data_IF_042104267219
#
_entry.id   IF_042104267219
#
_cell.length_a   1.000
_cell.length_b   1.000
_cell.length_c   1.000
_cell.angle_alpha   90.00
_cell.angle_beta   90.00
_cell.angle_gamma   90.00
#
_symmetry.space_group_name_H-M   'P 1'
#
loop_
_entity.id
_entity.type
_entity.pdbx_description
1 polymer ?
#
# COMPACT_ATOMS: atom_id res chain seq x y z
N UNK A 1 27.84 -4.83 6.12
CA UNK A 1 26.34 -4.98 6.21
C UNK A 1 25.42 -5.48 5.03
N UNK A 2 24.51 -6.57 4.79
CA UNK A 2 23.93 -6.63 4.01
C UNK A 2 23.15 -5.73 3.55
N UNK A 3 23.31 -5.04 2.06
CA UNK A 3 21.82 -4.02 1.90
C UNK A 3 21.16 -4.76 1.33
N UNK A 4 20.00 -4.50 1.43
CA UNK A 4 18.63 -4.86 1.32
C UNK A 4 18.46 -4.61 -0.04
N UNK A 5 18.52 -5.53 -1.07
CA UNK A 5 18.12 -5.11 -2.49
C UNK A 5 16.70 -3.90 -2.56
N UNK A 6 16.82 -2.71 -3.40
CA UNK A 6 15.56 -2.23 -4.12
C UNK A 6 15.07 -2.71 -5.47
N UNK A 7 14.48 -2.83 -5.87
CA UNK A 7 13.51 -3.52 -7.01
C UNK A 7 11.77 -2.12 -7.38
N UNK A 8 12.08 -2.01 -8.50
CA UNK A 8 10.90 -1.69 -9.24
C UNK A 8 10.14 -2.13 -9.89
N UNK A 9 8.95 -1.90 -9.61
CA UNK A 9 7.81 -3.32 -10.03
C UNK A 9 7.27 -2.58 -10.85
N UNK A 10 7.58 -3.61 -12.19
CA UNK A 10 6.93 -3.03 -13.84
C UNK A 10 5.46 -3.55 -14.01
N UNK A 11 5.18 -3.20 -14.79
CA UNK A 11 3.65 -4.08 -15.26
C UNK A 11 3.37 -3.89 -16.59
N UNK A 12 3.35 -4.53 -17.66
CA UNK A 12 3.17 -4.85 -19.03
C UNK A 12 1.84 -5.08 -19.29
N UNK A 13 1.63 -4.69 -20.30
CA UNK A 13 0.03 -4.74 -20.91
C UNK A 13 -0.39 -6.48 -20.69
N UNK A 14 0.17 -7.36 -20.52
CA UNK A 14 0.02 -9.01 -20.53
C UNK A 14 -0.06 -9.57 -18.71
N UNK A 15 0.34 -8.49 -18.16
CA UNK A 15 0.42 -8.76 -16.42
C UNK A 15 -0.87 -8.86 -16.01
N UNK A 16 -0.98 -9.65 -15.04
CA UNK A 16 -2.71 -10.19 -14.44
C UNK A 16 -2.86 -8.51 -13.18
N UNK A 17 -1.82 -7.68 -12.96
CA UNK A 17 -2.07 -6.62 -12.35
C UNK A 17 -2.87 -7.15 -10.87
N UNK A 18 -3.47 -5.93 -10.13
CA UNK A 18 -4.12 -6.18 -9.19
C UNK A 18 -5.40 -7.74 -9.22
N UNK A 19 -4.77 -8.38 -8.45
CA UNK A 19 -6.02 -10.04 -8.34
C UNK A 19 -7.10 -10.16 -7.46
N UNK A 20 -6.58 -9.55 -6.14
CA UNK A 20 -7.41 -8.71 -4.95
C UNK A 20 -7.02 -8.03 -4.05
N UNK A 21 -7.52 -7.53 -2.94
CA UNK A 21 -7.58 -6.47 -1.86
C UNK A 21 -7.97 -6.88 -0.74
N UNK A 22 -6.98 -7.06 0.03
CA UNK A 22 -7.26 -7.66 1.49
C UNK A 22 -6.97 -6.68 2.72
N UNK A 23 -8.26 -6.79 3.79
CA UNK A 23 -8.23 -5.90 4.79
C UNK A 23 -7.47 -6.98 6.13
N UNK A 24 -6.19 -6.42 6.37
CA UNK A 24 -5.06 -7.02 7.52
C UNK A 24 -5.17 -6.52 8.59
N UNK A 25 -4.86 -6.80 9.32
CA UNK A 25 -4.23 -6.11 11.00
C UNK A 25 -3.04 -5.41 10.53
N UNK A 26 -2.13 -5.52 9.83
CA UNK A 26 -0.46 -5.51 9.01
C UNK A 26 -0.87 -5.16 8.28
N UNK A 27 -0.73 -4.10 7.59
CA UNK A 27 -0.56 -3.67 5.95
C UNK A 27 0.83 -4.07 5.69
N UNK A 28 1.13 -4.33 4.33
CA UNK A 28 2.56 -4.59 4.09
C UNK A 28 3.16 -3.16 3.98
N UNK A 29 2.80 -2.50 3.88
CA UNK A 29 3.08 -0.87 4.20
C UNK A 29 3.72 -0.44 5.24
N UNK A 30 3.37 -1.19 6.47
CA UNK A 30 3.30 -1.08 8.17
C UNK A 30 4.63 -2.11 8.32
N UNK A 31 4.29 -3.01 7.56
CA UNK A 31 5.79 -3.94 8.33
C UNK A 31 7.21 -3.96 8.17
N UNK A 32 7.36 -2.67 7.03
CA UNK A 32 8.48 -2.51 7.11
C UNK A 32 9.16 -1.27 7.93
N UNK A 33 8.13 -0.45 8.36
CA UNK A 33 8.60 0.15 9.41
C UNK A 33 8.42 0.35 11.05
N UNK A 34 7.72 -1.02 11.61
CA UNK A 34 8.21 -1.48 12.89
C UNK A 34 9.29 -1.93 13.66
N UNK A 35 10.07 -2.03 12.33
CA UNK A 35 11.35 -1.95 12.71
C UNK A 35 12.28 -0.60 12.36
N UNK A 36 12.11 0.33 11.64
CA UNK A 36 12.79 1.59 11.78
C UNK A 36 12.11 2.72 12.18
N UNK A 37 10.80 2.77 12.11
CA UNK A 37 9.93 4.37 13.30
C UNK A 37 8.28 4.14 13.79
N UNK A 38 8.59 4.36 14.57
CA UNK A 38 6.75 4.71 14.87
C UNK A 38 5.74 5.59 14.00
N UNK A 39 6.95 5.94 13.17
CA UNK A 39 5.94 7.43 12.53
C UNK A 39 5.32 7.06 11.51
N UNK A 40 5.31 6.12 10.82
CA UNK A 40 5.09 6.10 9.19
C UNK A 40 4.12 4.46 9.39
N UNK A 41 3.20 4.66 10.32
CA UNK A 41 2.07 3.66 9.81
C UNK A 41 0.75 4.48 9.11
N UNK A 42 0.59 4.18 8.18
CA UNK A 42 -0.58 4.73 7.21
C UNK A 42 -1.68 3.84 7.31
N UNK A 43 -2.50 3.73 8.31
CA UNK A 43 -3.76 2.80 8.30
C UNK A 43 -4.56 3.32 7.40
N UNK A 44 -5.63 2.46 7.39
CA UNK A 44 -6.58 3.21 6.87
C UNK A 44 -7.81 4.43 7.76
N UNK A 45 -8.29 5.27 7.33
CA UNK A 45 -8.87 6.13 8.42
C UNK A 45 -10.67 5.83 7.96
N UNK A 46 -11.70 5.71 9.41
CA UNK A 46 -12.78 5.97 9.48
C UNK A 46 -13.05 7.78 8.56
N UNK A 47 -13.63 7.45 7.33
CA UNK A 47 -13.77 8.39 7.06
C UNK A 47 -15.71 8.99 7.22
N UNK A 48 -16.39 7.95 7.22
CA UNK A 48 -17.79 8.61 7.72
C UNK A 48 -18.09 7.51 8.81
N UNK A 49 -18.00 7.67 10.03
CA UNK A 49 -18.88 6.64 11.37
C UNK A 49 -20.25 6.46 10.67
N UNK A 50 -21.24 7.43 10.28
CA UNK A 50 -22.50 7.42 9.96
C UNK A 50 -22.88 6.22 9.34
N UNK A 51 -22.52 6.95 7.89
CA UNK A 51 -22.72 5.47 6.96
C UNK A 51 -21.30 4.72 6.72
N UNK A 52 -20.14 4.68 7.74
CA UNK A 52 -19.44 3.35 7.83
C UNK A 52 -18.90 3.12 6.39
N UNK A 53 -17.90 4.46 6.37
CA UNK A 53 -16.89 4.89 5.55
C UNK A 53 -15.45 4.54 5.69
N UNK A 54 -14.87 3.82 5.18
CA UNK A 54 -13.07 3.83 5.68
C UNK A 54 -12.50 4.27 4.25
N UNK A 55 -11.22 5.34 4.38
CA UNK A 55 -10.56 5.37 3.27
C UNK A 55 -9.06 5.29 3.66
N UNK A 56 -8.64 4.81 2.87
CA UNK A 56 -7.28 4.11 3.01
C UNK A 56 -6.15 4.17 1.50
N UNK A 57 -4.66 4.58 1.81
CA UNK A 57 -4.08 4.02 0.70
C UNK A 57 -3.69 2.99 0.41
N UNK A 58 -4.33 2.61 -1.02
CA UNK A 58 -4.26 0.92 -0.95
C UNK A 58 -2.63 0.82 -2.68
N UNK A 59 -1.83 1.89 -2.54
CA UNK A 59 -0.22 1.76 -2.92
C UNK A 59 0.06 3.32 -2.82
N UNK A 60 1.35 3.03 -2.25
CA UNK A 60 2.35 4.59 -2.30
C UNK A 60 3.03 4.60 -3.52
N UNK A 61 3.29 5.80 -4.15
CA UNK A 61 4.12 6.32 -4.89
C UNK A 61 5.18 6.56 -4.57
N UNK A 62 6.80 5.81 -4.78
CA UNK A 62 8.04 6.05 -4.67
C UNK A 62 7.81 5.94 -3.33
N UNK A 63 7.83 4.80 -2.86
CA UNK A 63 7.81 4.73 -1.25
C UNK A 63 8.77 3.07 -1.23
N UNK A 64 9.38 2.96 -0.30
CA UNK A 64 9.66 1.48 -0.30
C UNK A 64 8.64 0.49 0.32
N UNK A 65 8.67 -0.25 -0.25
CA UNK A 65 7.61 -1.80 0.71
C UNK A 65 8.52 -2.67 0.76
N UNK A 66 8.50 -3.37 2.09
CA UNK A 66 9.39 -4.66 2.43
C UNK A 66 8.41 -5.51 2.22
N UNK A 67 9.20 -6.42 1.75
CA UNK A 67 8.83 -7.75 1.12
C UNK A 67 9.87 -8.98 1.73
N UNK A 68 9.83 -9.71 2.24
CA UNK A 68 10.00 -11.08 2.37
C UNK A 68 9.69 -12.36 1.73
N UNK A 69 9.80 -13.13 0.29
CA UNK A 69 9.41 -14.51 -0.07
C UNK A 69 10.56 -15.22 0.02
N UNK A 70 10.42 -16.30 -0.06
CA UNK A 70 10.78 -17.67 -0.72
C UNK A 70 12.36 -17.34 -1.36
N UNK A 71 11.55 -16.98 -2.45
CA UNK A 71 12.72 -17.26 -3.85
C UNK A 71 13.80 -16.09 -3.56
N UNK A 72 13.36 -14.92 -2.99
CA UNK A 72 14.36 -13.82 -3.49
C UNK A 72 15.17 -13.21 -2.06
N UNK A 73 14.01 -13.53 -0.68
CA UNK A 73 14.83 -13.33 0.62
C UNK A 73 14.42 -11.70 0.94
N UNK A 74 15.08 -11.17 1.59
CA UNK A 74 14.17 -9.78 1.40
C UNK A 74 14.68 -8.82 0.88
N UNK A 75 13.80 -7.98 0.57
CA UNK A 75 13.83 -6.75 -0.70
C UNK A 75 12.60 -5.54 -0.20
N UNK A 76 13.32 -4.68 -1.12
CA UNK A 76 11.88 -3.25 -1.01
C UNK A 76 11.59 -3.53 -2.58
N UNK A 77 10.49 -2.88 -2.55
CA UNK A 77 9.87 -2.75 -3.67
C UNK A 77 9.09 -1.49 -3.99
N UNK A 78 8.89 -0.76 -5.03
CA UNK A 78 9.08 0.54 -5.23
C UNK A 78 7.69 0.50 -6.36
N UNK A 79 6.57 1.77 -5.66
CA UNK A 79 6.12 1.76 -7.44
C UNK A 79 5.70 2.99 -7.59
N UNK A 80 6.33 3.29 -9.36
CA UNK A 80 6.06 4.69 -9.52
C UNK A 80 4.55 4.89 -10.33
N UNK A 81 4.16 6.56 -10.12
CA UNK A 81 3.70 7.26 -11.03
C UNK A 81 2.90 6.62 -12.10
N UNK A 82 3.53 6.01 -13.29
CA UNK A 82 3.17 5.37 -13.93
C UNK A 82 2.41 4.06 -14.32
N UNK A 83 3.35 3.13 -13.16
CA UNK A 83 2.82 1.67 -12.76
C UNK A 83 1.57 1.92 -11.85
N UNK A 84 1.28 3.03 -10.79
CA UNK A 84 0.12 2.76 -10.22
C UNK A 84 -1.09 3.68 -11.25
N UNK A 85 -0.80 4.33 -12.02
CA UNK A 85 -2.37 4.82 -13.08
C UNK A 85 -2.13 2.84 -13.65
N UNK A 86 -1.70 2.57 -14.36
CA UNK A 86 -1.96 1.64 -15.02
C UNK A 86 -2.50 0.55 -14.22
N UNK A 87 -1.97 -0.06 -12.70
CA UNK A 87 -2.51 -0.56 -11.69
C UNK A 87 -3.95 0.05 -11.79
N UNK A 88 -4.36 1.09 -11.37
CA UNK A 88 -5.44 1.64 -11.12
C UNK A 88 -6.68 1.35 -11.78
N UNK A 89 -5.83 1.53 -13.30
CA UNK A 89 -6.66 1.09 -14.54
C UNK A 89 -7.02 0.09 -14.88
N UNK A 90 -6.29 -1.04 -14.47
CA UNK A 90 -6.76 -2.23 -14.61
C UNK A 90 -7.59 -3.14 -13.43
N UNK A 91 -7.18 -2.45 -12.10
CA UNK A 91 -8.46 -3.22 -11.16
C UNK A 91 -9.53 -2.55 -11.84
N UNK A 92 -9.93 -1.50 -12.23
CA UNK A 92 -11.35 -1.18 -12.70
C UNK A 92 -11.67 -2.21 -13.91
N UNK A 93 -10.75 -2.28 -14.91
CA UNK A 93 -11.38 -2.66 -15.81
C UNK A 93 -11.22 -4.38 -16.27
N UNK A 94 -10.38 -5.41 -15.05
CA UNK A 94 -10.80 -6.47 -14.60
C UNK A 94 -11.80 -6.53 -13.76
N UNK A 95 -12.64 -5.94 -13.46
CA UNK A 95 -14.00 -5.72 -12.26
C UNK A 95 -12.83 -6.73 -10.85
N UNK A 96 -11.61 -6.10 -10.85
CA UNK A 96 -10.93 -7.05 -9.50
C UNK A 96 -12.03 -6.26 -8.14
N UNK A 97 -12.62 -5.13 -8.52
CA UNK A 97 -12.46 -4.30 -7.17
C UNK A 97 -13.85 -5.39 -6.26
N UNK A 98 -14.06 -6.43 -6.61
CA UNK A 98 -15.48 -6.70 -5.43
C UNK A 98 -14.19 -8.64 -5.25
N UNK A 99 -13.02 -8.47 -5.48
CA UNK A 99 -12.28 -9.03 -4.75
C UNK A 99 -11.41 -8.81 -3.36
N UNK A 100 -12.20 -9.14 -2.56
CA UNK A 100 -12.02 -8.89 -1.19
C UNK A 100 -11.55 -9.91 -0.21
N UNK A 101 -10.60 -9.92 0.50
CA UNK A 101 -10.63 -10.84 1.45
C UNK A 101 -10.02 -10.64 3.01
N UNK A 102 -9.98 -11.62 3.58
CA UNK A 102 -9.14 -11.10 5.00
C UNK A 102 -7.87 -11.57 5.34
N UNK A 103 -6.77 -11.35 5.34
CA UNK A 103 -5.42 -11.60 5.73
C UNK A 103 -5.16 -12.40 4.91
N UNK A 104 -5.18 -12.35 3.50
CA UNK A 104 -4.81 -12.95 2.52
C UNK A 104 -5.37 -14.02 2.08
N UNK A 105 -6.23 -14.32 2.88
CA UNK A 105 -6.87 -15.69 2.67
C UNK A 105 -7.97 -15.66 1.65
N UNK A 106 -8.04 -16.41 -0.02
CA UNK A 106 -8.68 -16.07 -0.85
C UNK A 106 -10.02 -17.26 -0.42
N UNK A 107 -9.75 -17.91 0.71
CA UNK A 107 -11.10 -18.84 1.21
C UNK A 107 -12.12 -17.92 2.17
N UNK A 108 -11.89 -16.85 2.54
CA UNK A 108 -12.71 -15.83 3.47
C UNK A 108 -12.90 -14.79 2.99
N UNK A 109 -13.56 -14.68 1.44
CA UNK A 109 -13.98 -13.53 0.72
C UNK A 109 -14.85 -12.98 1.68
N UNK A 110 -14.87 -11.89 1.51
CA UNK A 110 -15.60 -10.31 2.61
C UNK A 110 -17.00 -10.41 1.57
N UNK A 111 -18.03 -9.89 2.04
CA UNK A 111 -19.39 -9.35 1.33
C UNK A 111 -20.05 -8.11 2.17
N UNK A 112 -20.55 -7.38 1.81
CA UNK A 112 -21.16 -6.16 2.12
C UNK A 112 -20.26 -5.33 2.26
N UNK A 113 -18.69 -5.51 1.65
CA UNK A 113 -17.81 -4.34 1.55
C UNK A 113 -17.58 -3.62 0.40
N UNK A 114 -17.62 -2.91 0.10
CA UNK A 114 -17.80 -2.14 -1.70
C UNK A 114 -17.18 -1.09 -1.81
N UNK A 115 -16.26 -1.39 -2.74
CA UNK A 115 -15.61 0.20 -3.30
C UNK A 115 -16.30 1.17 -3.93
N UNK A 116 -15.95 2.56 -3.53
CA UNK A 116 -16.85 3.26 -3.82
C UNK A 116 -16.22 4.52 -4.77
N UNK A 117 -14.98 4.71 -3.84
CA UNK A 117 -14.46 5.63 -4.87
C UNK A 117 -12.59 5.22 -4.82
N UNK A 118 -12.22 5.18 -6.12
CA UNK A 118 -10.85 4.87 -6.06
C UNK A 118 -10.13 6.52 -7.12
N UNK A 119 -9.18 6.81 -6.45
CA UNK A 119 -8.06 8.02 -6.99
C UNK A 119 -7.06 8.20 -6.76
N UNK A 120 -5.82 8.79 -7.25
CA UNK A 120 -4.88 9.27 -7.49
C UNK A 120 -4.73 10.79 -6.68
N UNK A 121 -3.98 10.70 -5.57
CA UNK A 121 -4.22 11.71 -4.65
C UNK A 121 -2.91 12.92 -5.61
N UNK A 122 -3.16 13.83 -5.91
CA UNK A 122 -2.42 14.85 -6.89
C UNK A 122 -2.82 16.31 -6.22
N UNK A 123 -2.16 17.04 -5.23
CA UNK A 123 -2.25 18.10 -4.23
C UNK A 123 -2.41 19.43 -5.72
N UNK A 124 -2.08 19.12 -6.78
CA UNK A 124 -2.16 20.21 -7.64
C UNK A 124 -2.92 20.35 -8.20
N UNK A 125 -3.91 19.24 -8.66
CA UNK A 125 -5.35 19.26 -8.94
C UNK A 125 -6.10 19.31 -7.47
N UNK A 126 -5.64 19.25 -6.04
CA UNK A 126 -6.45 19.79 -5.19
C UNK A 126 -6.82 18.45 -4.72
N UNK A 127 -6.42 17.60 -4.91
CA UNK A 127 -6.90 15.86 -4.59
C UNK A 127 -6.06 15.37 -3.53
N UNK A 128 -6.19 16.07 -2.13
CA UNK A 128 -5.71 16.05 -0.94
C UNK A 128 -6.44 15.19 0.11
N UNK A 129 -6.56 13.76 0.10
CA UNK A 129 -7.28 13.30 1.58
C UNK A 129 -6.95 14.07 2.82
N UNK A 130 -7.77 14.57 3.35
CA UNK A 130 -7.23 14.64 5.21
C UNK A 130 -6.83 13.51 5.81
N UNK A 131 -6.21 13.93 6.40
CA UNK A 131 -5.25 12.93 7.10
C UNK A 131 -4.35 12.06 6.85
N UNK A 132 -3.99 12.35 5.51
CA UNK A 132 -2.72 11.77 4.48
C UNK A 132 -2.26 12.70 3.63
N UNK A 133 -1.99 13.93 4.67
CA UNK A 133 -1.22 15.09 4.05
C UNK A 133 0.15 14.28 3.85
N UNK A 134 0.81 13.63 4.95
CA UNK A 134 2.20 13.58 4.14
C UNK A 134 2.83 11.94 3.46
N UNK A 135 1.01 11.23 3.17
CA UNK A 135 1.39 10.27 1.64
C UNK A 135 1.56 10.97 0.77
N UNK A 136 2.64 10.31 -0.30
CA UNK A 136 3.24 10.68 -1.49
C UNK A 136 2.41 11.52 -2.27
N UNK A 137 2.59 12.25 -3.20
CA UNK A 137 1.46 12.35 -4.40
C UNK A 137 1.53 11.35 -5.52
N UNK A 138 0.54 11.18 -5.68
CA UNK A 138 0.38 10.10 -7.31
C UNK A 138 0.32 8.71 -6.20
N UNK A 139 -0.05 8.37 -4.70
CA UNK A 139 -0.53 7.45 -4.56
C UNK A 139 -1.87 7.34 -4.74
N UNK A 140 -2.88 5.75 -4.88
CA UNK A 140 -3.77 4.91 -5.32
C UNK A 140 -4.24 5.14 -3.78
N UNK A 141 -5.33 6.08 -3.58
CA UNK A 141 -6.33 5.70 -2.48
C UNK A 141 -8.31 5.14 -3.11
N UNK A 142 -8.63 4.57 -1.99
CA UNK A 142 -10.11 3.85 -1.87
C UNK A 142 -10.18 4.14 -1.26
N UNK A 143 -12.15 4.56 -0.95
CA UNK A 143 -12.68 4.74 -0.41
C UNK A 143 -13.90 3.06 -0.36
N UNK A 144 -14.41 3.06 0.74
CA UNK A 144 -15.04 1.65 1.22
C UNK A 144 -16.05 1.94 1.94
N UNK A 145 -17.22 1.46 1.32
CA UNK A 145 -18.19 1.65 2.34
C UNK A 145 -18.52 -0.23 2.64
N UNK A 146 -19.03 0.15 4.19
CA UNK A 146 -18.71 -1.15 4.84
C UNK A 146 -19.94 -1.58 5.33
N UNK A 147 -21.35 -2.48 4.74
CA UNK A 147 -22.61 -2.68 4.65
C UNK A 147 -22.47 -4.19 5.92
N UNK A 148 -21.36 -4.60 5.98
CA UNK A 148 -21.15 -5.69 7.08
C UNK A 148 -20.94 -5.53 8.22
N UNK A 149 -21.78 -6.09 9.22
CA UNK A 149 -21.73 -5.93 10.55
C UNK A 149 -20.41 -6.14 11.39
N UNK A 150 -20.27 -7.15 11.09
CA UNK A 150 -18.92 -7.73 11.77
C UNK A 150 -17.53 -7.10 11.09
N UNK A 151 -17.69 -6.72 9.89
CA UNK A 151 -16.18 -6.52 9.22
C UNK A 151 -16.08 -4.95 9.78
N UNK A 152 -17.27 -4.42 9.79
CA UNK A 152 -17.46 -2.97 10.57
C UNK A 152 -16.95 -3.08 12.19
N UNK A 153 -17.35 -3.92 13.06
CA UNK A 153 -17.03 -4.28 14.39
C UNK A 153 -15.32 -4.21 14.59
N UNK A 154 -14.70 -5.25 13.41
CA UNK A 154 -13.52 -5.35 13.42
C UNK A 154 -12.18 -4.62 13.15
N UNK A 155 -13.06 -3.48 12.02
CA UNK A 155 -12.64 -1.77 11.98
C UNK A 155 -12.37 -1.49 13.23
N UNK A 156 -13.64 -1.04 13.52
CA UNK A 156 -13.68 -0.09 14.94
C UNK A 156 -12.89 -0.79 16.28
N UNK A 157 -12.63 -1.78 16.09
CA UNK A 157 -12.09 -2.33 17.68
C UNK A 157 -10.20 -2.52 17.03
N UNK A 158 -10.20 -2.34 15.67
CA UNK A 158 -8.17 -2.16 15.68
C UNK A 158 -7.94 -4.16 15.40
N UNK A 159 -9.43 -4.35 14.63
CA UNK A 159 -8.61 -5.90 14.21
C UNK A 159 -8.28 -6.23 12.78
N UNK A 160 -8.94 -5.04 12.34
CA UNK A 160 -8.43 -4.40 10.57
C UNK A 160 -7.82 -3.30 10.78
N UNK A 161 -6.54 -2.85 10.79
CA UNK A 161 -5.84 -1.20 10.10
C UNK A 161 -5.65 -1.28 9.33
N UNK A 162 -5.55 -1.58 7.98
CA UNK A 162 -5.44 -1.57 6.85
C UNK A 162 -5.64 -2.35 5.33
N UNK A 163 -5.13 -1.75 4.25
CA UNK A 163 -5.73 -2.45 3.00
C UNK A 163 -3.73 -3.26 3.05
N UNK A 164 -4.23 -4.30 2.34
CA UNK A 164 -3.26 -4.56 1.07
C UNK A 164 -3.37 -5.45 -0.26
N UNK A 165 -2.58 -5.17 -0.72
CA UNK A 165 -2.81 -5.25 -2.18
C UNK A 165 -1.96 -6.98 -2.58
N UNK A 166 -3.09 -7.29 -3.15
CA UNK A 166 -2.34 -8.87 -3.98
C UNK A 166 -2.26 -8.89 -5.43
N UNK A 167 -1.63 -9.18 -6.31
CA UNK A 167 -1.29 -9.07 -7.50
C UNK A 167 0.12 -9.51 -8.25
N UNK A 168 0.15 -10.05 -9.57
CA UNK A 168 1.26 -10.56 -10.22
C UNK A 168 1.86 -9.27 -11.05
N UNK A 169 3.25 -8.64 -10.91
CA UNK A 169 4.28 -7.80 -11.47
C UNK A 169 5.18 -8.22 -12.02
N UNK A 170 5.88 -8.09 -13.09
CA UNK A 170 7.60 -7.63 -12.87
C UNK A 170 7.91 -6.87 -12.04
N UNK A 171 9.14 -7.24 -11.57
CA UNK A 171 9.95 -6.58 -10.75
C UNK A 171 11.44 -6.31 -11.48
N UNK A 172 11.96 -5.59 -11.67
CA UNK A 172 13.16 -5.05 -12.57
C UNK A 172 14.25 -4.72 -10.86
N UNK A 173 15.42 -4.99 -11.13
CA UNK A 173 16.11 -4.16 -10.33
C UNK A 173 16.71 -3.07 -10.67
N UNK A 174 16.92 -1.67 -9.60
CA UNK A 174 16.92 -0.47 -9.91
C UNK A 174 18.46 -0.60 -10.24
N UNK A 175 18.55 0.11 -12.27
CA UNK A 175 20.09 0.39 -12.24
C UNK A 175 20.57 1.35 -11.23
N UNK A 176 22.04 1.42 -10.88
CA UNK A 176 22.20 2.37 -10.38
C UNK A 176 22.25 4.26 -10.93
N UNK A 177 21.17 4.93 -10.96
CA UNK A 177 21.26 5.87 -11.85
C UNK A 177 20.50 7.43 -10.15
N UNK A 178 21.09 8.20 -10.57
CA UNK A 178 20.89 9.42 -9.73
C UNK A 178 19.73 9.24 -8.34
N UNK A 179 18.64 9.08 -9.05
CA UNK A 179 17.17 8.73 -8.26
C UNK A 179 17.59 7.65 -6.87
N UNK A 180 18.41 6.56 -7.37
CA UNK A 180 18.51 5.48 -6.33
C UNK A 180 19.38 5.86 -4.74
N UNK A 181 20.60 6.84 -5.43
CA UNK A 181 21.32 7.33 -4.88
C UNK A 181 20.15 8.02 -3.47
N UNK A 182 19.33 8.72 -3.92
CA UNK A 182 18.67 9.43 -2.84
C UNK A 182 17.44 8.72 -1.97
N UNK A 183 17.37 7.44 -2.35
CA UNK A 183 16.17 6.58 -2.10
C UNK A 183 17.39 5.81 -0.74
N UNK A 184 18.76 5.16 -1.41
CA UNK A 184 19.39 4.88 -0.79
C UNK A 184 20.28 5.76 0.61
N UNK A 185 20.11 6.70 -0.05
CA UNK A 185 20.64 7.96 1.04
C UNK A 185 19.48 8.25 2.36
N UNK A 186 18.03 8.18 1.64
CA UNK A 186 17.02 8.06 3.18
C UNK A 186 17.09 6.62 3.62
N UNK A 187 17.31 5.68 3.10
CA UNK A 187 17.32 4.45 4.11
C UNK A 187 18.77 4.30 4.69
N UNK A 188 19.67 4.84 4.50
CA UNK A 188 20.93 4.46 5.25
C UNK A 188 20.60 5.56 6.86
N UNK A 189 19.89 7.07 6.29
CA UNK A 189 19.82 8.20 7.15
C UNK A 189 18.76 7.12 8.46
N UNK A 190 17.39 6.70 7.72
CA UNK A 190 16.92 6.38 8.51
C UNK A 190 17.89 5.05 9.25
N UNK A 191 17.93 4.11 9.05
CA UNK A 191 19.41 3.03 9.81
C UNK A 191 20.07 3.97 10.06
N UNK A 192 20.68 4.85 10.47
CA UNK A 192 21.48 5.71 11.14
C UNK A 192 21.17 6.54 12.46
N UNK A 193 19.65 7.13 11.85
CA UNK A 193 18.63 7.90 12.76
C UNK A 193 18.29 6.50 14.17
N UNK A 194 17.83 5.10 13.63
CA UNK A 194 17.77 4.00 14.31
C UNK A 194 18.84 3.53 14.72
N UNK A 195 19.76 3.53 15.10
CA UNK A 195 21.07 3.15 15.34
C UNK A 195 21.54 4.26 16.39
N UNK A 196 21.29 5.49 16.96
CA UNK A 196 21.79 6.92 17.32
C UNK A 196 20.64 6.94 18.47
N UNK A 197 18.92 6.02 18.26
CA UNK A 197 18.22 6.25 19.03
C UNK A 197 17.39 7.69 19.39
N UNK A 198 17.05 8.19 17.95
CA UNK A 198 16.71 9.39 18.06
C UNK A 198 15.22 9.32 17.89
N UNK A 199 14.72 9.15 18.67
CA UNK A 199 12.81 9.10 19.06
C UNK A 199 12.06 10.59 17.76
#
# INVERSE_FOLDING_TARGET
>A
MNNIPIYKAQINESDEGITAISFVREPAVETCFLQFAKQAQVNFSILDKKHKKIIAPVMRCDFPIYRNDKQMGEYYIVYDKETIEIMARKLLADKATDNLNKEHNPREVMKGVYLEELFIKNTEKGINPIGFEEVENYSLFAVYAIEDFEVWNNIENGHFNGISLEGMFTIEEFEEDEELNDLTEILSLLQECYKRGIK
#
